data_IF_312933285402
#
_entry.id   IF_312933285402
#
_cell.length_a   1.000
_cell.length_b   1.000
_cell.length_c   1.000
_cell.angle_alpha   90.00
_cell.angle_beta   90.00
_cell.angle_gamma   90.00
#
_symmetry.space_group_name_H-M   'P 1'
#
loop_
_entity.id
_entity.type
_entity.pdbx_description
1 polymer ?
#
# COMPACT_ATOMS: atom_id res chain seq x y z
N UNK A 1 -16.86 1.24 7.44
CA UNK A 1 -15.53 -0.05 7.41
C UNK A 1 -14.33 0.99 7.02
N UNK A 2 -13.36 0.47 7.53
CA UNK A 2 -11.82 1.11 7.37
C UNK A 2 -11.92 1.24 6.06
N UNK A 3 -11.08 2.38 5.27
CA UNK A 3 -10.74 2.94 4.38
C UNK A 3 -9.09 2.63 3.47
N UNK A 4 -8.72 1.65 2.33
CA UNK A 4 -7.29 2.28 1.96
C UNK A 4 -7.95 2.35 0.60
N UNK A 5 -6.71 3.60 0.18
CA UNK A 5 -6.25 3.57 -1.70
C UNK A 5 -5.61 3.09 -1.87
N UNK A 6 -5.40 3.05 -3.05
CA UNK A 6 -4.41 2.13 -4.05
C UNK A 6 -4.07 3.15 -5.10
N UNK A 7 -2.57 3.65 -5.09
CA UNK A 7 -2.29 4.32 -6.08
C UNK A 7 -1.19 3.52 -7.00
N UNK A 8 -1.54 3.30 -8.37
CA UNK A 8 -0.83 2.71 -8.93
C UNK A 8 -1.71 1.04 -8.99
N UNK A 9 -1.87 0.57 -10.68
CA UNK A 9 -2.90 -0.51 -11.18
C UNK A 9 -1.94 -1.41 -11.48
N UNK A 10 -0.88 -1.75 -11.20
CA UNK A 10 -0.20 -2.68 -11.89
C UNK A 10 -0.14 -4.38 -10.99
N UNK A 11 0.45 -5.42 -11.12
CA UNK A 11 0.53 -6.58 -10.61
C UNK A 11 0.29 -6.21 -8.99
N UNK A 12 1.17 -5.44 -8.17
CA UNK A 12 1.43 -5.41 -6.95
C UNK A 12 0.37 -4.85 -6.56
N UNK A 13 0.14 -3.18 -6.83
CA UNK A 13 -1.17 -2.61 -6.33
C UNK A 13 -2.19 -3.12 -6.66
N UNK A 14 -2.81 -4.19 -7.08
CA UNK A 14 -4.06 -4.81 -7.99
C UNK A 14 -4.25 -5.82 -6.51
N UNK A 15 -2.88 -6.82 -5.95
CA UNK A 15 -2.82 -7.53 -5.50
C UNK A 15 -2.50 -7.02 -3.73
N UNK A 16 -2.52 -5.66 -3.98
CA UNK A 16 -2.89 -4.66 -2.56
C UNK A 16 -4.51 -5.01 -2.28
N UNK A 17 -4.83 -4.17 -3.15
CA UNK A 17 -6.41 -4.03 -3.45
C UNK A 17 -7.13 -4.93 -2.91
N UNK A 18 -6.47 -6.48 -3.35
CA UNK A 18 -7.09 -7.80 -3.49
C UNK A 18 -6.93 -8.10 -1.95
N UNK A 19 -5.86 -8.03 -1.15
CA UNK A 19 -5.53 -8.13 0.16
C UNK A 19 -5.97 -7.19 1.19
N UNK A 20 -6.57 -6.28 0.79
CA UNK A 20 -7.61 -5.28 1.25
C UNK A 20 -9.12 -5.76 1.10
N UNK A 21 -9.59 -5.67 0.20
CA UNK A 21 -10.76 -5.79 0.14
C UNK A 21 -11.37 -7.44 0.46
N UNK A 22 -10.42 -8.70 0.80
CA UNK A 22 -10.96 -9.77 1.33
C UNK A 22 -10.40 -9.93 2.60
N UNK A 23 -10.00 -9.04 2.97
CA UNK A 23 -9.81 -8.57 5.08
C UNK A 23 -11.46 -7.40 5.43
N UNK A 24 -11.75 -7.52 4.11
CA UNK A 24 -12.92 -6.16 5.00
C UNK A 24 -13.08 -5.06 4.71
N UNK A 25 -11.83 -4.53 4.35
CA UNK A 25 -11.77 -3.24 4.33
C UNK A 25 -12.17 -2.54 2.59
N UNK A 26 -12.80 -1.34 2.71
CA UNK A 26 -13.27 -0.78 1.07
C UNK A 26 -12.35 -0.59 0.78
N UNK A 27 -11.77 -0.68 -0.67
CA UNK A 27 -10.32 0.07 -1.65
C UNK A 27 -11.30 1.07 -2.60
N UNK A 28 -10.41 2.51 -2.66
CA UNK A 28 -10.57 3.30 -3.80
C UNK A 28 -9.32 3.07 -4.30
N UNK A 29 -9.59 3.07 -5.43
CA UNK A 29 -8.21 2.36 -6.56
C UNK A 29 -8.25 3.50 -7.77
N UNK A 30 -7.02 4.10 -8.23
CA UNK A 30 -7.02 4.92 -8.59
C UNK A 30 -5.01 4.52 -9.68
N UNK A 31 -5.64 4.31 -10.90
CA UNK A 31 -4.33 4.24 -12.02
C UNK A 31 -4.94 4.87 -13.46
N UNK A 32 -4.13 5.97 -14.13
CA UNK A 32 -4.25 6.51 -15.18
C UNK A 32 -4.16 5.51 -16.45
N UNK A 33 -3.73 4.19 -16.49
CA UNK A 33 -3.56 3.04 -17.75
C UNK A 33 -5.01 2.92 -18.05
N UNK A 34 -5.21 2.62 -19.34
CA UNK A 34 -6.12 2.25 -19.66
C UNK A 34 -6.44 0.80 -19.53
N UNK A 35 -5.81 0.14 -19.10
CA UNK A 35 -6.00 -1.56 -18.64
C UNK A 35 -6.00 -1.72 -17.71
N UNK A 36 -5.75 -0.69 -16.45
CA UNK A 36 -5.43 -1.05 -15.00
C UNK A 36 -6.85 -1.61 -14.28
N UNK A 37 -7.80 -1.57 -14.79
CA UNK A 37 -9.16 -2.75 -14.41
C UNK A 37 -9.27 -3.94 -14.86
N UNK A 38 -8.73 -4.19 -15.86
CA UNK A 38 -8.24 -5.31 -16.51
C UNK A 38 -7.14 -5.88 -15.70
N UNK A 39 -6.27 -5.63 -14.99
CA UNK A 39 -5.34 -6.35 -14.45
C UNK A 39 -5.67 -6.38 -13.33
N UNK A 40 -6.59 -5.73 -12.70
CA UNK A 40 -7.17 -5.21 -11.00
C UNK A 40 -8.11 -6.80 -11.20
N UNK A 41 -9.25 -6.82 -11.93
CA UNK A 41 -10.16 -7.71 -11.83
C UNK A 41 -9.64 -9.07 -11.94
N UNK A 42 -7.99 -9.32 -12.87
CA UNK A 42 -7.70 -10.40 -13.52
C UNK A 42 -6.65 -11.21 -12.12
N UNK A 43 -6.41 -10.55 -11.07
CA UNK A 43 -5.75 -10.29 -9.85
C UNK A 43 -6.47 -10.24 -8.65
N UNK A 44 -7.78 -9.97 -8.61
CA UNK A 44 -8.95 -10.21 -7.68
C UNK A 44 -9.25 -11.52 -7.99
N UNK A 45 -9.83 -12.13 -9.44
CA UNK A 45 -10.47 -13.39 -9.40
C UNK A 45 -9.61 -14.30 -8.94
N UNK A 46 -8.27 -14.20 -9.26
CA UNK A 46 -6.81 -14.90 -8.45
C UNK A 46 -7.11 -14.89 -7.07
N UNK A 47 -7.13 -14.55 -6.57
CA UNK A 47 -6.86 -14.18 -5.07
C UNK A 47 -8.56 -14.81 -4.33
N UNK A 48 -9.88 -14.28 -4.76
CA UNK A 48 -11.01 -14.84 -4.65
C UNK A 48 -10.89 -16.32 -4.80
N UNK A 49 -10.20 -16.57 -5.57
CA UNK A 49 -10.04 -18.36 -5.75
C UNK A 49 -8.97 -18.84 -4.82
N UNK A 50 -7.58 -18.04 -4.35
CA UNK A 50 -7.13 -19.15 -3.71
C UNK A 50 -6.92 -18.64 -2.37
N UNK A 51 -7.54 -17.71 -1.99
CA UNK A 51 -7.19 -16.74 -0.52
C UNK A 51 -8.17 -17.70 0.48
N UNK A 52 -9.51 -18.23 0.06
CA UNK A 52 -10.45 -19.16 0.91
C UNK A 52 -9.89 -20.71 1.36
N UNK A 53 -8.71 -20.99 0.52
CA UNK A 53 -7.83 -22.13 0.34
C UNK A 53 -6.88 -22.01 1.69
N UNK A 54 -6.28 -21.00 2.24
CA UNK A 54 -5.03 -20.76 2.96
C UNK A 54 -5.71 -20.20 4.37
N UNK A 55 -6.55 -19.26 3.93
CA UNK A 55 -7.37 -18.85 5.60
C UNK A 55 -8.29 -19.45 5.66
N UNK A 56 -8.80 -19.68 6.68
CA UNK A 56 -10.14 -20.73 7.88
C UNK A 56 -11.13 -19.68 7.90
N UNK A 57 -10.79 -18.73 7.94
CA UNK A 57 -11.68 -17.44 8.15
C UNK A 57 -11.48 -16.12 7.53
N UNK A 58 -12.53 -15.80 6.68
CA UNK A 58 -12.44 -14.33 5.96
C UNK A 58 -14.00 -13.49 6.65
N UNK A 59 -13.39 -12.13 6.61
CA UNK A 59 -14.56 -11.43 6.74
C UNK A 59 -15.43 -11.11 5.53
N UNK A 60 -16.66 -10.26 5.20
CA UNK A 60 -16.82 -9.91 4.26
C UNK A 60 -16.76 -9.15 3.33
N UNK A 61 -16.22 -9.21 2.18
CA UNK A 61 -15.56 -8.48 1.20
C UNK A 61 -16.24 -7.68 1.51
N UNK A 62 -14.71 -6.59 1.25
CA UNK A 62 -15.04 -4.75 1.08
C UNK A 62 -15.71 -4.36 -0.07
N UNK A 63 -15.99 -3.07 -0.05
CA UNK A 63 -16.61 -2.45 -1.71
C UNK A 63 -15.39 -1.49 -2.43
N UNK A 64 -15.33 -1.98 -3.72
CA UNK A 64 -14.47 -1.67 -4.33
C UNK A 64 -14.77 -0.44 -5.60
N UNK A 65 -13.77 0.62 -5.46
CA UNK A 65 -14.53 2.40 -5.88
C UNK A 65 -13.40 2.76 -7.00
N UNK A 66 -13.61 2.31 -8.22
CA UNK A 66 -12.85 3.31 -8.94
C UNK A 66 -13.10 4.73 -9.25
N UNK A 67 -11.67 5.33 -8.97
CA UNK A 67 -11.52 6.61 -8.84
C UNK A 67 -10.76 7.45 -10.24
N UNK A 68 -11.40 8.62 -10.79
CA UNK A 68 -11.03 9.18 -11.26
C UNK A 68 -9.36 10.03 -11.33
N UNK A 69 -9.53 10.44 -10.09
CA UNK A 69 -7.94 11.01 -9.77
C UNK A 69 -7.51 10.03 -8.13
N UNK A 70 -6.20 10.43 -8.14
CA UNK A 70 -5.67 10.35 -6.38
C UNK A 70 -6.04 10.92 -5.78
N UNK A 71 -6.86 12.68 -5.49
CA UNK A 71 -7.66 13.08 -5.07
C UNK A 71 -8.72 12.39 -4.38
N UNK A 72 -9.45 11.95 -5.23
CA UNK A 72 -10.87 11.23 -4.73
C UNK A 72 -10.53 9.54 -4.36
N UNK A 73 -9.51 8.94 -4.67
CA UNK A 73 -9.14 7.52 -4.01
C UNK A 73 -8.46 7.96 -1.93
N UNK A 74 -7.77 9.18 -2.17
CA UNK A 74 -6.93 9.26 -1.00
C UNK A 74 -7.80 10.07 -0.13
N UNK A 75 -8.58 10.97 0.00
CA UNK A 75 -9.82 11.47 0.65
C UNK A 75 -10.43 10.28 1.72
N UNK A 76 -9.92 10.59 2.64
CA UNK A 76 -10.45 9.97 4.10
C UNK A 76 -9.94 8.34 4.30
N UNK A 77 -8.61 8.19 3.32
CA UNK A 77 -8.53 6.45 3.54
C UNK A 77 -7.47 6.75 4.82
N UNK A 78 -7.35 5.34 5.45
CA UNK A 78 -6.83 5.29 6.20
C UNK A 78 -5.21 4.98 6.19
N UNK A 79 -4.96 3.90 4.80
CA UNK A 79 -4.02 3.34 4.46
C UNK A 79 -4.20 4.01 2.98
N UNK A 80 -2.85 4.05 2.67
CA UNK A 80 -2.57 4.41 1.20
C UNK A 80 -1.37 3.89 0.31
N UNK A 81 -1.64 3.24 -0.20
CA UNK A 81 -0.77 1.86 -0.91
C UNK A 81 -0.41 2.71 -2.18
N UNK A 82 0.96 3.70 -2.18
CA UNK A 82 1.98 3.72 -3.59
C UNK A 82 2.21 2.85 -4.22
N UNK A 83 1.72 2.08 -5.92
CA UNK A 83 2.80 1.51 -6.29
C UNK A 83 2.72 1.43 -7.90
N UNK A 84 3.14 2.84 -8.14
CA UNK A 84 3.49 3.37 -9.23
C UNK A 84 4.89 2.91 -9.93
N UNK A 85 4.79 2.86 -11.00
CA UNK A 85 6.52 2.47 -11.56
C UNK A 85 7.93 2.86 -11.29
N UNK A 86 8.91 2.00 -10.66
CA UNK A 86 10.28 1.85 -10.04
C UNK A 86 10.89 2.97 -10.56
N UNK A 87 10.77 4.44 -10.61
CA UNK A 87 10.94 5.57 -10.71
C UNK A 87 11.18 6.28 -9.63
N UNK A 88 12.14 6.98 -8.96
CA UNK A 88 11.96 8.16 -8.12
C UNK A 88 10.90 9.51 -8.26
N UNK A 89 11.73 9.61 -9.83
CA UNK A 89 10.51 10.82 -9.62
C UNK A 89 9.45 10.85 -9.80
N UNK A 90 8.86 9.95 -10.27
CA UNK A 90 7.39 9.32 -10.14
C UNK A 90 6.85 9.21 -8.70
N UNK A 91 7.48 8.53 -8.28
CA UNK A 91 6.77 7.67 -6.97
C UNK A 91 7.06 9.65 -5.86
N UNK A 92 8.22 10.48 -6.15
CA UNK A 92 8.01 11.64 -5.24
C UNK A 92 6.86 12.68 -5.48
N UNK A 93 6.74 12.34 -6.97
CA UNK A 93 5.41 13.84 -7.46
C UNK A 93 4.14 13.15 -7.15
N UNK A 94 4.10 11.66 -6.89
CA UNK A 94 2.37 10.93 -6.74
C UNK A 94 2.61 10.83 -4.97
N UNK A 95 3.72 11.09 -4.41
CA UNK A 95 3.91 10.85 -3.03
C UNK A 95 3.26 12.54 -2.62
N UNK A 96 3.94 13.43 -3.52
CA UNK A 96 3.19 14.88 -3.29
C UNK A 96 1.97 15.31 -3.70
N UNK A 97 1.18 14.50 -4.46
CA UNK A 97 0.08 14.96 -4.49
C UNK A 97 -0.64 13.87 -4.23
N UNK A 98 -0.21 12.65 -3.61
CA UNK A 98 -1.32 12.05 -2.00
C UNK A 98 -1.86 12.96 -1.07
N UNK A 99 -0.48 13.63 -0.68
CA UNK A 99 -0.51 14.26 0.40
C UNK A 99 -1.27 15.71 0.39
N UNK A 100 -1.85 15.95 -0.26
CA UNK A 100 -2.11 17.41 -0.84
C UNK A 100 -3.71 17.15 -0.65
N UNK A 101 -4.35 15.91 -0.65
CA UNK A 101 -5.39 15.61 -0.42
C UNK A 101 -6.19 14.75 0.93
N UNK A 102 -4.77 13.59 1.32
CA UNK A 102 -4.66 12.91 2.45
C UNK A 102 -4.67 13.61 3.82
N UNK A 103 -5.64 12.78 4.75
CA UNK A 103 -5.54 12.83 6.29
C UNK A 103 -4.40 12.92 6.74
N UNK A 104 -3.90 14.14 7.57
CA UNK A 104 -2.72 13.90 8.51
C UNK A 104 -2.48 12.70 9.12
N UNK A 105 -3.76 12.05 9.44
CA UNK A 105 -3.37 10.50 10.50
C UNK A 105 -3.33 9.39 9.42
N UNK A 106 -2.77 9.52 8.24
CA UNK A 106 -3.20 8.26 7.18
C UNK A 106 -1.77 7.76 7.18
N UNK A 107 -1.76 6.64 6.66
CA UNK A 107 -0.09 6.22 6.31
C UNK A 107 0.05 6.10 5.31
N UNK A 108 0.85 6.67 4.65
CA UNK A 108 1.61 6.89 3.16
C UNK A 108 2.38 5.88 3.07
N UNK A 109 2.61 4.53 2.32
CA UNK A 109 3.14 3.63 1.91
C UNK A 109 3.68 3.49 0.85
N UNK A 110 4.70 3.42 0.25
CA UNK A 110 5.09 2.65 -0.93
C UNK A 110 5.52 1.42 -1.28
N UNK A 111 5.48 1.14 -2.36
CA UNK A 111 5.81 -0.56 -2.47
C UNK A 111 7.15 -0.83 -3.06
N UNK A 112 8.21 0.40 -2.83
CA UNK A 112 9.68 0.10 -3.82
C UNK A 112 9.63 -0.99 -3.16
N UNK A 113 10.62 -1.45 -4.03
CA UNK A 113 11.89 -2.33 -3.47
C UNK A 113 13.16 -2.40 -3.54
N UNK A 114 13.55 -0.80 -4.12
CA UNK A 114 15.14 -0.26 -4.50
C UNK A 114 15.23 1.12 -3.49
N UNK A 115 14.22 2.16 -3.48
CA UNK A 115 14.69 2.97 -2.95
C UNK A 115 14.04 3.22 -1.06
N UNK A 116 15.35 3.95 -0.67
CA UNK A 116 15.23 4.51 0.90
C UNK A 116 13.66 5.28 0.77
N UNK A 117 13.19 4.75 1.75
CA UNK A 117 12.23 6.11 2.68
C UNK A 117 12.31 7.54 2.35
N UNK A 118 13.60 7.80 3.11
CA UNK A 118 14.24 9.06 2.72
C UNK A 118 14.69 9.86 1.64
N UNK A 119 14.69 8.92 0.48
CA UNK A 119 14.55 8.95 -0.48
C UNK A 119 13.06 9.57 -1.28
N UNK A 120 12.50 8.85 -0.82
CA UNK A 120 10.82 8.89 -1.38
C UNK A 120 10.36 10.14 -1.11
N UNK A 121 10.83 10.64 0.31
CA UNK A 121 10.59 11.76 1.27
C UNK A 121 11.05 13.58 0.91
N UNK A 122 11.77 13.07 -0.14
CA UNK A 122 12.78 13.89 -0.59
C UNK A 122 11.55 15.01 -1.38
N UNK A 123 11.58 15.98 -1.15
CA UNK A 123 10.24 17.07 -1.47
C UNK A 123 8.70 17.38 -0.62
N UNK A 124 8.42 16.04 0.19
CA UNK A 124 7.45 15.63 0.56
C UNK A 124 6.99 17.26 1.90
N UNK A 125 6.06 17.08 2.34
CA UNK A 125 5.59 18.05 2.82
C UNK A 125 5.70 17.92 4.33
N UNK A 126 5.14 16.24 4.29
CA UNK A 126 4.20 15.54 5.48
C UNK A 126 5.73 14.29 5.30
N UNK A 127 6.86 14.30 5.76
CA UNK A 127 8.15 13.23 6.02
C UNK A 127 7.99 12.01 6.78
N UNK A 128 7.48 12.51 7.79
CA UNK A 128 6.97 11.58 8.90
C UNK A 128 5.87 10.59 8.53
N UNK A 129 5.32 11.22 7.89
CA UNK A 129 3.84 10.08 6.93
C UNK A 129 4.15 9.12 6.03
N UNK A 130 5.40 9.07 5.74
CA UNK A 130 5.60 7.94 4.42
C UNK A 130 6.70 7.11 4.79
N UNK A 131 6.90 6.01 4.91
CA UNK A 131 7.43 4.66 5.10
C UNK A 131 7.15 3.65 3.75
N UNK A 132 8.36 2.59 3.78
CA UNK A 132 7.78 1.64 2.75
C UNK A 132 7.21 0.95 3.46
N UNK A 133 5.99 0.05 2.62
CA UNK A 133 5.65 -1.04 3.32
C UNK A 133 5.97 -1.79 1.83
N UNK A 134 7.13 -2.50 1.72
CA UNK A 134 7.35 -3.79 0.72
C UNK A 134 6.61 -5.01 1.12
N UNK A 135 5.83 -5.50 0.13
CA UNK A 135 5.20 -6.87 -0.05
C UNK A 135 6.33 -8.02 -0.70
N UNK A 136 5.54 -8.94 0.01
CA UNK A 136 6.36 -10.43 -1.13
C UNK A 136 4.91 -11.30 -2.18
N UNK A 137 5.41 -10.77 -3.36
CA UNK A 137 4.27 -11.08 -4.27
C UNK A 137 4.04 -12.86 -4.41
N UNK A 138 3.09 -13.32 -4.48
CA UNK A 138 1.57 -12.66 -4.64
C UNK A 138 1.01 -11.90 -3.31
N UNK A 139 1.02 -10.55 -3.30
CA UNK A 139 0.48 -9.92 -1.88
C UNK A 139 -0.29 -10.31 -1.19
N UNK A 140 -1.53 -10.97 -2.32
CA UNK A 140 -2.69 -11.64 -1.27
C UNK A 140 -2.62 -12.85 -0.99
N UNK A 141 -1.55 -13.28 -1.19
CA UNK A 141 -1.50 -14.81 -0.53
C UNK A 141 -0.24 -14.83 0.89
N UNK A 142 0.84 -14.07 0.31
CA UNK A 142 2.10 -14.48 1.29
C UNK A 142 1.34 -13.15 2.16
N UNK A 143 1.65 -13.60 3.42
CA UNK A 143 1.68 -12.39 4.67
C UNK A 143 2.84 -11.21 4.96
N UNK A 144 3.85 -11.48 4.57
CA UNK A 144 4.98 -11.38 4.68
C UNK A 144 4.99 -9.48 3.81
N UNK A 145 5.63 -8.99 5.14
CA UNK A 145 5.68 -7.31 4.37
C UNK A 145 7.02 -6.95 5.44
N UNK A 146 7.85 -6.14 4.43
CA UNK A 146 8.83 -5.23 5.51
C UNK A 146 8.12 -3.78 5.55
N UNK A 147 8.14 -3.64 6.73
CA UNK A 147 8.10 -1.98 6.72
C UNK A 147 8.94 -1.47 7.37
N UNK A 148 9.55 -0.35 6.43
CA UNK A 148 10.49 0.15 6.77
C UNK A 148 10.98 1.63 6.85
N UNK A 149 11.01 2.29 7.98
CA UNK A 149 10.72 3.69 8.25
C UNK A 149 11.93 4.83 8.16
N UNK A 150 11.95 5.74 7.70
CA UNK A 150 13.43 6.61 7.61
C UNK A 150 13.04 7.02 9.11
N UNK A 151 14.18 7.85 9.63
CA UNK A 151 14.82 8.17 10.65
C UNK A 151 13.90 9.46 11.50
N UNK A 152 12.87 9.85 10.37
CA UNK A 152 11.88 10.95 10.72
C UNK A 152 10.49 9.99 11.21
N UNK A 153 10.12 9.57 10.68
CA UNK A 153 8.74 8.89 11.21
C UNK A 153 8.77 8.02 12.56
N UNK A 154 7.85 8.88 13.56
CA UNK A 154 7.53 8.54 14.54
C UNK A 154 7.16 7.08 15.04
N UNK A 155 7.68 6.62 16.00
CA UNK A 155 7.40 5.16 16.49
C UNK A 155 5.83 4.60 16.47
N UNK A 156 5.32 5.77 16.99
CA UNK A 156 3.68 5.77 16.73
C UNK A 156 3.23 5.53 15.34
N UNK A 157 3.50 6.17 14.57
CA UNK A 157 3.26 6.09 13.05
C UNK A 157 3.64 4.99 12.43
N UNK A 158 4.59 4.09 13.22
CA UNK A 158 5.57 2.75 12.75
C UNK A 158 3.94 2.02 13.31
N UNK A 159 4.04 1.89 14.44
CA UNK A 159 2.89 1.19 14.97
C UNK A 159 1.60 0.99 15.11
N UNK A 160 1.38 1.83 14.52
CA UNK A 160 -0.03 1.85 13.55
C UNK A 160 0.41 1.30 12.16
N UNK A 161 1.47 1.37 11.39
CA UNK A 161 1.24 0.90 10.58
C UNK A 161 1.13 -0.65 10.66
N UNK A 162 1.87 -0.97 11.76
CA UNK A 162 2.05 -2.64 11.98
C UNK A 162 0.64 -2.63 12.64
N UNK A 163 -0.09 -2.63 13.26
CA UNK A 163 -2.05 -2.60 13.58
C UNK A 163 -2.52 -2.87 12.26
N UNK A 164 -2.27 -1.79 11.43
CA UNK A 164 -3.33 -1.97 10.01
C UNK A 164 -2.82 -3.55 9.35
N UNK A 165 -1.54 -3.52 9.03
CA UNK A 165 -1.23 -4.49 8.13
C UNK A 165 -1.60 -5.69 8.92
N UNK A 166 -1.32 -6.06 10.58
CA UNK A 166 -2.19 -7.12 10.94
C UNK A 166 -3.43 -7.45 11.15
N UNK A 167 -4.39 -6.21 11.22
CA UNK A 167 -5.58 -6.51 10.62
C UNK A 167 -6.20 -6.91 9.49
N UNK A 168 -5.58 -6.50 8.24
CA UNK A 168 -5.39 -7.58 7.22
C UNK A 168 -4.65 -8.41 6.78
N UNK A 169 -4.69 -9.04 8.03
CA UNK A 169 -3.55 -10.63 7.74
C UNK A 169 -2.40 -11.11 7.02
N UNK A 170 -1.82 -9.43 7.15
CA UNK A 170 -0.25 -9.33 6.88
C UNK A 170 0.18 -9.71 8.68
N UNK A 171 1.80 -10.03 8.23
CA UNK A 171 3.27 -9.82 9.25
C UNK A 171 3.71 -9.00 8.67
N UNK A 172 3.99 -7.69 9.33
CA UNK A 172 4.85 -6.81 9.57
C UNK A 172 6.46 -7.41 10.01
N UNK A 173 7.50 -6.86 9.53
CA UNK A 173 9.02 -7.47 9.46
C UNK A 173 9.46 -5.65 9.95
N UNK A 174 9.30 -4.74 10.68
CA UNK A 174 9.97 -3.67 10.82
C UNK A 174 11.66 -3.50 10.81
N UNK A 175 11.63 -2.94 10.22
CA UNK A 175 13.79 -2.79 9.73
C UNK A 175 14.10 -1.29 10.80
N UNK A 176 14.91 -1.68 11.52
CA UNK A 176 15.52 -0.60 12.63
C UNK A 176 15.56 0.52 12.10
N UNK A 177 16.63 0.82 10.24
CA UNK A 177 16.95 1.44 9.97
C UNK A 177 16.81 1.16 8.32
N UNK A 178 16.83 2.22 7.66
CA UNK A 178 16.39 2.22 5.77
C UNK A 178 17.92 1.51 5.14
N UNK A 179 17.69 0.66 4.69
CA UNK A 179 18.79 0.24 3.81
C UNK A 179 18.48 -0.01 2.58
N UNK A 180 18.94 0.36 1.50
CA UNK A 180 19.02 0.38 0.19
C UNK A 180 18.61 -1.31 -0.25
N UNK A 181 17.74 -1.47 -0.81
CA UNK A 181 16.62 -2.82 -1.42
C UNK A 181 16.31 -3.52 -0.23
N UNK A 182 16.14 -3.14 0.75
CA UNK A 182 15.47 -3.67 1.84
C UNK A 182 16.41 -4.87 2.62
N UNK A 183 15.74 -6.18 2.84
CA UNK A 183 16.63 -6.76 3.40
C UNK A 183 15.82 -8.17 2.42
N UNK A 184 14.73 -8.30 1.83
CA UNK A 184 13.90 -9.83 0.86
C UNK A 184 14.65 -9.53 -0.03
N UNK A 185 15.07 -8.44 -1.07
CA UNK A 185 16.10 -8.28 -1.97
C UNK A 185 17.50 -8.48 -2.40
N UNK A 186 17.89 -8.81 -1.17
CA UNK A 186 19.47 -9.06 -0.81
C UNK A 186 19.55 -10.73 -0.89
#
# INVERSE_FOLDING_TARGET
>A
MPTSAIIGGGVIGSAWASRFLLNGWDVRFHDPAPNSEVVLNNVLDKARRWVPEVYDRLPPEGALTLCDSIADAVTGAEWIQESTPERLEIKQVVLAEIQESCVVEAIVASSTSGFMPSELQAGSARREQILVAHPYNPVYLLPIVEVVPSAVVPEETVQRAEALLTDISMKPITLRAEIPAHVGDR
#
